data_IF_292880010520
#
_entry.id   IF_292880010520
#
_cell.length_a   1.000
_cell.length_b   1.000
_cell.length_c   1.000
_cell.angle_alpha   90.00
_cell.angle_beta   90.00
_cell.angle_gamma   90.00
#
_symmetry.space_group_name_H-M   'P 1'
#
loop_
_entity.id
_entity.type
_entity.pdbx_description
1 polymer ?
#
# COMPACT_ATOMS: atom_id res chain seq x y z
N UNK A 1 -6.40 8.14 -37.12
CA UNK A 1 -7.80 8.26 -36.10
C UNK A 1 -7.25 7.52 -34.95
N UNK A 2 -7.12 8.87 -34.47
CA UNK A 2 -7.28 8.19 -32.51
C UNK A 2 -8.80 8.48 -32.20
N UNK A 3 -9.03 6.92 -31.32
CA UNK A 3 -10.45 6.68 -30.79
C UNK A 3 -10.62 8.14 -29.78
N UNK A 4 -11.73 8.63 -30.09
CA UNK A 4 -11.55 9.25 -28.83
C UNK A 4 -12.54 8.31 -27.53
N UNK A 5 -11.28 8.81 -26.01
CA UNK A 5 -11.93 7.84 -25.14
C UNK A 5 -13.13 8.85 -24.50
N UNK A 6 -14.16 7.82 -23.90
CA UNK A 6 -14.96 8.29 -23.43
C UNK A 6 -14.64 8.94 -22.34
N UNK A 7 -15.21 10.33 -21.89
CA UNK A 7 -15.15 11.44 -21.10
C UNK A 7 -15.37 10.85 -19.57
N UNK A 8 -16.49 9.62 -19.24
CA UNK A 8 -15.74 8.87 -17.68
C UNK A 8 -14.20 8.46 -17.89
N UNK A 9 -13.87 7.66 -19.21
CA UNK A 9 -12.70 6.71 -18.63
C UNK A 9 -11.68 7.76 -18.70
N UNK A 10 -11.76 8.56 -19.07
CA UNK A 10 -10.68 9.90 -19.51
C UNK A 10 -10.60 10.67 -17.70
N UNK A 11 -11.68 10.71 -16.79
CA UNK A 11 -12.09 11.12 -15.87
C UNK A 11 -11.12 10.17 -14.62
N UNK A 12 -11.15 9.24 -15.07
CA UNK A 12 -10.46 7.77 -14.17
C UNK A 12 -9.16 8.13 -14.46
N UNK A 13 -8.93 8.10 -15.43
CA UNK A 13 -7.37 7.74 -16.36
C UNK A 13 -6.30 8.71 -15.60
N UNK A 14 -7.08 10.12 -15.69
CA UNK A 14 -6.70 11.23 -14.66
C UNK A 14 -6.76 11.38 -13.35
N UNK A 15 -7.80 10.67 -12.99
CA UNK A 15 -7.31 10.33 -11.16
C UNK A 15 -6.39 9.23 -10.75
N UNK A 16 -6.35 8.71 -11.83
CA UNK A 16 -5.31 7.21 -11.39
C UNK A 16 -3.76 7.96 -11.68
N UNK A 17 -3.51 8.69 -12.25
CA UNK A 17 -2.28 9.10 -12.87
C UNK A 17 -2.25 10.13 -11.89
N UNK A 18 -3.24 11.34 -11.65
CA UNK A 18 -3.41 12.67 -10.06
C UNK A 18 -2.95 11.30 -8.82
N UNK A 19 -3.33 10.49 -8.10
CA UNK A 19 -3.23 9.62 -7.44
C UNK A 19 -1.84 8.83 -6.97
N UNK A 20 -1.48 8.69 -8.22
CA UNK A 20 0.27 7.86 -8.00
C UNK A 20 1.21 9.09 -7.98
N UNK A 21 1.00 10.40 -9.02
CA UNK A 21 1.89 11.20 -8.53
C UNK A 21 1.80 11.46 -7.07
N UNK A 22 0.41 11.58 -6.21
CA UNK A 22 0.66 11.97 -5.16
C UNK A 22 1.39 11.23 -3.82
N UNK A 23 1.22 9.95 -4.69
CA UNK A 23 1.37 8.73 -3.29
C UNK A 23 2.94 8.40 -3.52
N UNK A 24 3.56 8.98 -5.04
CA UNK A 24 5.02 8.82 -5.00
C UNK A 24 5.56 9.80 -4.47
N UNK A 25 4.78 11.39 -4.82
CA UNK A 25 5.65 12.49 -3.56
C UNK A 25 5.74 11.88 -2.31
N UNK A 26 4.71 11.82 -1.71
CA UNK A 26 4.59 11.69 -0.51
C UNK A 26 5.32 10.72 0.44
N UNK A 27 5.59 9.26 -0.43
CA UNK A 27 7.21 8.62 -0.06
C UNK A 27 8.22 9.29 -0.18
N UNK A 28 8.68 9.72 -1.68
CA UNK A 28 9.84 10.94 -1.54
C UNK A 28 9.97 11.84 -0.46
N UNK A 29 8.70 12.61 -0.22
CA UNK A 29 9.22 13.52 0.65
C UNK A 29 9.44 13.04 2.03
N UNK A 30 9.27 11.49 2.50
CA UNK A 30 8.89 11.35 3.86
C UNK A 30 10.62 10.38 3.98
N UNK A 31 11.45 10.48 2.62
CA UNK A 31 12.17 9.70 2.40
C UNK A 31 13.27 10.21 2.56
N UNK A 32 13.00 11.51 1.94
CA UNK A 32 14.61 12.24 1.40
C UNK A 32 14.11 13.93 2.03
N UNK A 33 13.10 14.24 2.81
CA UNK A 33 12.58 15.98 2.96
C UNK A 33 12.84 16.61 1.76
N UNK A 34 12.62 17.85 1.63
CA UNK A 34 12.61 18.68 0.95
C UNK A 34 12.90 18.39 -0.79
N UNK A 35 12.03 18.31 -1.75
CA UNK A 35 11.95 17.42 -3.22
C UNK A 35 11.65 18.65 -4.15
N UNK A 36 11.38 18.30 -5.35
CA UNK A 36 11.19 18.83 -6.56
C UNK A 36 9.59 18.46 -6.27
N UNK A 37 8.76 19.14 -7.17
CA UNK A 37 7.00 18.96 -7.39
C UNK A 37 7.19 18.82 -8.63
N UNK A 38 6.84 17.81 -9.27
CA UNK A 38 6.86 17.41 -10.59
C UNK A 38 5.44 17.26 -10.96
N UNK A 39 4.97 18.36 -12.27
CA UNK A 39 3.39 17.92 -12.84
C UNK A 39 2.91 17.54 -14.25
N UNK A 40 4.58 17.82 -14.92
CA UNK A 40 4.71 17.78 -16.26
C UNK A 40 5.57 16.64 -16.81
N UNK A 41 5.30 16.09 -17.95
CA UNK A 41 6.23 15.07 -18.85
C UNK A 41 7.63 16.28 -19.41
N UNK A 42 7.45 17.41 -19.41
CA UNK A 42 8.60 18.21 -19.94
C UNK A 42 9.96 18.47 -19.19
N UNK A 43 11.04 17.36 -20.55
CA UNK A 43 12.33 17.51 -19.66
C UNK A 43 12.74 19.05 -19.62
N UNK A 44 12.51 19.69 -20.88
CA UNK A 44 13.22 20.98 -20.42
C UNK A 44 12.77 21.71 -19.40
N UNK A 45 11.59 22.04 -18.76
CA UNK A 45 10.87 22.31 -17.67
C UNK A 45 11.71 21.52 -16.41
N UNK A 46 11.47 20.19 -16.40
CA UNK A 46 11.84 19.30 -15.14
C UNK A 46 13.57 19.23 -14.79
N UNK A 47 14.10 19.54 -15.92
CA UNK A 47 15.36 19.68 -15.70
C UNK A 47 16.18 20.90 -14.83
N UNK A 48 15.37 21.54 -14.89
CA UNK A 48 15.49 23.20 -14.27
C UNK A 48 14.67 23.34 -12.49
N UNK A 49 14.14 22.17 -12.32
CA UNK A 49 13.11 22.48 -10.72
C UNK A 49 13.68 22.64 -9.82
N UNK A 50 13.78 23.27 -8.75
CA UNK A 50 14.89 23.09 -7.36
C UNK A 50 13.61 22.38 -6.49
N UNK A 51 14.20 21.91 -5.63
CA UNK A 51 13.61 21.37 -4.40
C UNK A 51 13.15 22.55 -3.77
N UNK A 52 11.82 21.99 -2.83
CA UNK A 52 10.57 22.55 -2.42
C UNK A 52 10.43 22.57 -0.86
N UNK A 53 10.01 23.24 0.09
CA UNK A 53 10.17 22.74 1.69
C UNK A 53 8.96 21.81 1.79
N UNK A 54 8.98 21.24 2.32
CA UNK A 54 8.55 20.04 2.83
C UNK A 54 6.72 20.39 2.93
N UNK A 55 6.78 21.57 3.53
CA UNK A 55 5.39 21.74 3.87
C UNK A 55 4.65 22.27 2.99
N UNK A 56 4.98 23.25 1.94
CA UNK A 56 4.58 23.07 0.55
C UNK A 56 4.12 21.76 -0.39
N UNK A 57 5.10 20.89 -0.18
CA UNK A 57 4.77 19.67 -0.75
C UNK A 57 3.94 19.18 -0.44
N UNK A 58 3.61 18.99 1.12
CA UNK A 58 2.17 18.40 1.64
C UNK A 58 0.83 18.97 0.96
N UNK A 59 1.17 20.47 0.84
CA UNK A 59 -0.25 21.18 0.55
C UNK A 59 -0.20 20.65 -0.92
N UNK A 60 0.69 20.40 -2.14
CA UNK A 60 0.07 19.98 -3.02
C UNK A 60 -0.27 18.68 -3.45
N UNK A 61 0.26 17.66 -2.51
CA UNK A 61 0.18 16.56 -2.41
C UNK A 61 -1.33 16.30 -1.76
N UNK A 62 -1.62 17.03 -1.12
CA UNK A 62 -2.83 16.90 -0.72
C UNK A 62 -4.35 17.66 -1.69
N UNK A 63 -3.74 18.99 -2.27
CA UNK A 63 -4.42 19.47 -3.68
C UNK A 63 -4.85 17.93 -4.54
N UNK A 64 -3.73 17.49 -4.58
CA UNK A 64 -3.99 16.18 -5.88
C UNK A 64 -4.58 14.98 -5.36
N UNK A 65 -4.58 14.68 -4.38
CA UNK A 65 -5.41 13.43 -3.49
C UNK A 65 -6.79 13.90 -3.58
N UNK A 66 -7.21 15.28 -3.13
CA UNK A 66 -8.67 15.97 -2.84
C UNK A 66 -9.35 16.12 -4.53
N UNK A 67 -8.27 16.08 -5.80
CA UNK A 67 -8.60 16.40 -7.36
C UNK A 67 -8.89 14.85 -7.51
N UNK A 68 -7.91 13.54 -6.54
CA UNK A 68 -8.07 12.19 -7.32
C UNK A 68 -9.65 11.73 -7.02
N UNK A 69 -9.83 12.42 -5.62
CA UNK A 69 -10.96 11.84 -5.16
C UNK A 69 -12.62 12.05 -5.53
N UNK A 70 -12.05 13.32 -6.40
CA UNK A 70 -13.38 14.26 -7.34
C UNK A 70 -13.35 12.91 -8.82
N UNK A 71 -12.11 12.60 -8.89
CA UNK A 71 -12.08 11.83 -10.37
C UNK A 71 -12.46 10.49 -10.46
N UNK A 72 -12.01 10.15 -9.65
CA UNK A 72 -12.26 8.65 -9.38
C UNK A 72 -13.52 8.05 -9.20
N UNK A 73 -14.34 6.95 -9.39
CA UNK A 73 -15.38 6.22 -9.33
C UNK A 73 -15.61 5.86 -8.18
N UNK A 74 -16.44 5.46 -7.48
CA UNK A 74 -16.36 4.91 -5.80
C UNK A 74 -16.23 3.49 -6.00
N UNK A 75 -16.98 2.72 -7.63
CA UNK A 75 -16.24 1.24 -7.55
C UNK A 75 -15.34 0.86 -7.92
N UNK A 76 -14.92 -0.14 -7.81
CA UNK A 76 -13.74 -0.64 -8.63
C UNK A 76 -13.46 -0.72 -9.73
N UNK A 77 -12.76 -0.34 -11.04
CA UNK A 77 -12.50 -0.84 -12.41
C UNK A 77 -12.22 -1.95 -12.63
N UNK A 78 -12.00 -3.06 -11.32
CA UNK A 78 -11.66 -4.58 -11.98
C UNK A 78 -11.91 -5.22 -10.51
N UNK A 79 -11.56 -6.07 -10.04
CA UNK A 79 -12.29 -6.91 -9.19
C UNK A 79 -10.76 -7.28 -8.16
N UNK A 80 -9.43 -6.88 -8.92
CA UNK A 80 -8.45 -7.39 -8.44
C UNK A 80 -8.42 -6.02 -6.86
N UNK A 81 -8.87 -5.21 -6.97
CA UNK A 81 -8.35 -3.95 -6.58
C UNK A 81 -6.89 -3.33 -6.67
N UNK A 82 -6.79 -3.67 -7.66
CA UNK A 82 -5.38 -2.78 -8.52
C UNK A 82 -4.99 -1.30 -8.87
N UNK A 83 -6.26 -1.05 -8.93
CA UNK A 83 -6.75 0.05 -9.92
C UNK A 83 -7.04 1.15 -8.92
N UNK A 84 -6.55 2.53 -8.80
CA UNK A 84 -7.55 2.80 -7.25
C UNK A 84 -8.81 3.60 -7.72
N UNK A 85 -9.67 3.66 -6.65
CA UNK A 85 -11.12 3.81 -6.43
C UNK A 85 -10.97 5.47 -5.62
N UNK A 86 -12.13 6.10 -5.51
CA UNK A 86 -12.37 7.43 -4.48
C UNK A 86 -11.64 7.05 -3.35
N UNK A 87 -12.03 5.69 -3.07
CA UNK A 87 -12.09 5.32 -1.20
C UNK A 87 -10.21 4.86 -0.81
N UNK A 88 -9.84 4.78 -2.00
CA UNK A 88 -7.65 4.47 -1.96
C UNK A 88 -7.18 5.56 -1.81
N UNK A 89 -7.98 6.82 -3.13
CA UNK A 89 -7.29 8.13 -2.72
C UNK A 89 -7.74 8.69 -0.99
N UNK A 90 -8.71 8.71 -1.09
CA UNK A 90 -9.13 8.93 0.69
C UNK A 90 -8.73 8.48 2.05
N UNK A 91 -8.36 7.52 1.55
CA UNK A 91 -7.25 6.54 2.74
C UNK A 91 -5.96 7.04 2.60
N UNK A 92 -5.57 7.20 1.08
CA UNK A 92 -4.07 7.80 1.30
C UNK A 92 -3.98 9.07 1.98
N UNK A 93 -4.91 10.36 1.83
CA UNK A 93 -5.31 11.49 1.99
C UNK A 93 -5.41 12.08 3.28
N UNK A 94 -6.11 10.51 4.01
CA UNK A 94 -6.12 10.51 5.71
C UNK A 94 -4.89 10.06 6.21
N UNK A 95 -4.09 9.33 5.23
CA UNK A 95 -2.97 9.03 6.21
C UNK A 95 -1.80 10.23 5.97
N UNK A 96 -2.33 11.50 4.84
CA UNK A 96 -1.31 12.21 4.73
C UNK A 96 -1.56 13.48 5.93
N UNK A 97 -3.02 13.69 5.91
CA UNK A 97 -3.64 14.03 7.06
C UNK A 97 -3.04 13.99 8.26
N UNK A 98 -3.08 13.15 8.75
CA UNK A 98 -1.99 11.98 10.04
C UNK A 98 -0.60 12.29 9.98
N UNK A 99 0.28 12.71 8.98
CA UNK A 99 1.43 13.00 8.81
C UNK A 99 1.51 14.50 8.92
N UNK A 100 0.58 15.29 9.02
CA UNK A 100 0.90 16.81 8.72
C UNK A 100 0.21 17.41 9.82
N UNK A 101 -0.21 16.09 11.81
CA UNK A 101 -0.70 16.62 12.35
C UNK A 101 -2.46 17.19 12.59
N UNK A 102 -3.03 17.31 11.31
CA UNK A 102 -4.31 17.47 11.14
C UNK A 102 -5.08 16.41 11.37
N UNK A 103 -5.18 15.86 12.57
CA UNK A 103 -6.07 14.53 13.51
C UNK A 103 -7.70 14.61 13.05
N UNK A 104 -8.10 16.15 12.78
CA UNK A 104 -9.67 15.27 12.91
C UNK A 104 -9.99 15.43 11.05
N UNK A 105 -9.14 15.99 10.39
CA UNK A 105 -9.42 15.77 9.10
C UNK A 105 -8.72 13.91 8.30
N UNK A 106 -7.97 13.59 8.97
CA UNK A 106 -7.01 12.30 9.40
C UNK A 106 -8.38 11.46 9.60
N UNK A 107 -9.20 11.51 10.90
CA UNK A 107 -10.42 10.66 11.31
C UNK A 107 -11.29 10.73 10.60
N UNK A 108 -12.04 11.97 10.21
CA UNK A 108 -12.84 11.51 9.13
C UNK A 108 -12.34 11.05 7.94
N UNK A 109 -11.58 11.10 7.49
CA UNK A 109 -11.01 10.32 5.99
C UNK A 109 -11.03 8.79 6.06
N UNK A 110 -10.38 8.57 7.69
CA UNK A 110 -10.57 6.95 7.47
C UNK A 110 -11.58 6.18 7.84
N UNK A 111 -12.39 7.19 8.90
CA UNK A 111 -14.09 6.83 9.21
C UNK A 111 -14.92 6.11 7.92
N UNK A 112 -14.41 7.64 7.05
CA UNK A 112 -15.37 7.57 5.88
C UNK A 112 -15.21 5.87 5.02
N UNK A 113 -14.01 5.72 5.12
CA UNK A 113 -13.14 4.10 4.29
C UNK A 113 -13.78 3.29 4.97
N UNK A 114 -13.92 3.59 6.42
CA UNK A 114 -14.42 2.03 7.72
C UNK A 114 -15.39 1.92 7.02
N UNK A 115 -16.51 2.67 7.00
CA UNK A 115 -17.22 3.08 7.07
C UNK A 115 -18.14 2.46 5.58
N UNK A 116 -17.48 2.29 4.52
CA UNK A 116 -17.49 2.32 3.58
C UNK A 116 -18.02 0.26 2.86
N UNK A 117 -19.62 0.39 3.05
CA UNK A 117 -19.66 -1.48 2.83
C UNK A 117 -18.89 -2.31 1.39
N UNK A 118 -17.90 -1.74 0.78
CA UNK A 118 -17.28 -2.11 0.08
C UNK A 118 -15.82 -3.14 0.94
N UNK A 119 -15.71 -2.35 2.19
CA UNK A 119 -14.60 -2.87 2.82
C UNK A 119 -15.27 -3.61 4.20
N UNK A 120 -15.46 -5.06 3.98
CA UNK A 120 -15.55 -6.08 5.31
C UNK A 120 -14.15 -6.12 6.00
N UNK A 121 -14.40 -6.12 7.45
CA UNK A 121 -13.20 -6.27 8.42
C UNK A 121 -13.04 -7.77 8.38
N UNK A 122 -11.94 -8.06 7.92
CA UNK A 122 -11.59 -9.67 7.98
C UNK A 122 -10.78 -9.69 9.65
N UNK A 123 -11.50 -11.14 10.05
CA UNK A 123 -11.09 -11.44 11.28
C UNK A 123 -10.05 -12.58 11.25
N UNK A 124 -10.88 -13.50 10.05
CA UNK A 124 -9.22 -14.30 10.12
C UNK A 124 -8.41 -13.59 9.69
N UNK A 125 -7.26 -13.86 10.66
CA UNK A 125 -5.89 -13.32 10.26
C UNK A 125 -5.20 -14.20 9.23
N UNK A 126 -5.42 -15.55 8.99
CA UNK A 126 -4.82 -16.20 7.94
C UNK A 126 -5.74 -15.59 6.74
N UNK A 127 -6.47 -14.77 6.25
CA UNK A 127 -6.96 -14.17 5.02
C UNK A 127 -6.70 -13.13 5.42
N UNK A 128 -6.89 -12.32 5.89
CA UNK A 128 -6.41 -10.99 5.64
C UNK A 128 -5.72 -10.10 4.21
N UNK A 129 -4.68 -11.34 4.24
CA UNK A 129 -3.26 -10.88 3.30
C UNK A 129 -3.58 -11.78 2.44
N UNK A 130 -4.90 -12.34 1.31
CA UNK A 130 -5.23 -12.91 0.45
C UNK A 130 -5.22 -12.21 -0.65
N UNK A 131 -5.26 -12.53 -1.85
CA UNK A 131 -5.42 -11.54 -2.89
C UNK A 131 -6.92 -11.17 -3.33
N UNK A 132 -7.89 -12.07 -2.74
CA UNK A 132 -9.34 -11.45 -2.56
C UNK A 132 -10.12 -11.20 -1.58
N UNK A 133 -8.78 -10.60 -0.22
CA UNK A 133 -9.76 -10.23 0.76
C UNK A 133 -10.72 -8.96 0.98
N UNK A 134 -11.38 -9.20 1.20
CA UNK A 134 -12.07 -7.90 1.67
C UNK A 134 -11.85 -6.43 2.37
N UNK A 135 -11.23 -6.81 2.92
CA UNK A 135 -10.18 -5.63 3.62
C UNK A 135 -9.30 -4.85 2.88
N UNK A 136 -8.99 -5.37 1.96
CA UNK A 136 -7.84 -4.64 1.11
C UNK A 136 -8.50 -3.38 0.33
N UNK A 137 -8.26 -2.26 0.46
CA UNK A 137 -8.34 -0.97 -0.18
C UNK A 137 -7.89 -1.04 -1.13
N UNK A 138 -6.41 -1.46 -1.95
CA UNK A 138 -5.81 -1.41 -2.84
C UNK A 138 -4.07 -2.28 -2.67
N UNK A 139 -4.16 -2.85 -3.47
CA UNK A 139 -2.97 -3.48 -3.76
C UNK A 139 -1.90 -3.45 -5.29
N UNK A 140 -0.93 -3.76 -5.06
CA UNK A 140 0.29 -3.89 -6.52
C UNK A 140 -0.36 -5.35 -7.04
N UNK A 141 -0.38 -5.49 -8.20
CA UNK A 141 -0.34 -6.92 -9.05
C UNK A 141 1.17 -7.13 -8.99
N UNK A 142 1.37 -7.86 -8.78
CA UNK A 142 2.81 -8.67 -9.77
C UNK A 142 2.53 -8.76 -11.24
N UNK A 143 4.31 -8.48 -11.62
CA UNK A 143 4.05 -8.40 -13.41
C UNK A 143 4.29 -9.73 -14.01
N UNK A 144 4.01 -10.56 -13.34
CA UNK A 144 4.23 -11.97 -13.88
C UNK A 144 2.90 -12.70 -13.33
N UNK A 145 1.79 -13.19 -13.72
CA UNK A 145 0.16 -13.83 -13.44
C UNK A 145 0.22 -14.66 -12.47
N UNK A 146 1.59 -15.63 -12.20
CA UNK A 146 1.63 -16.58 -11.78
C UNK A 146 2.87 -16.52 -10.13
N UNK A 147 3.08 -15.42 -10.34
CA UNK A 147 4.14 -14.94 -8.89
C UNK A 147 3.49 -14.17 -8.03
N UNK A 148 4.09 -14.97 -6.61
CA UNK A 148 3.75 -14.48 -5.40
C UNK A 148 4.52 -13.16 -4.88
N UNK A 149 3.77 -12.55 -3.64
CA UNK A 149 4.72 -11.59 -3.07
C UNK A 149 6.25 -11.93 -3.01
N UNK A 150 7.13 -10.76 -3.25
CA UNK A 150 8.15 -10.80 -3.16
C UNK A 150 8.63 -11.11 -1.31
N UNK A 151 7.79 -10.82 -0.73
CA UNK A 151 7.78 -10.75 0.63
C UNK A 151 7.44 -12.31 1.45
N UNK A 152 6.89 -13.19 0.39
CA UNK A 152 6.62 -14.77 0.48
C UNK A 152 7.92 -15.04 0.34
N UNK A 153 8.46 -15.38 -0.81
CA UNK A 153 9.80 -15.58 -1.16
C UNK A 153 11.15 -15.61 -0.83
N UNK A 154 11.36 -14.12 -0.01
CA UNK A 154 12.38 -13.50 0.80
C UNK A 154 12.34 -14.30 1.78
N UNK A 155 10.62 -14.08 2.76
CA UNK A 155 10.88 -14.56 4.55
C UNK A 155 10.29 -15.76 4.65
N UNK A 156 9.78 -16.68 3.85
CA UNK A 156 9.33 -17.91 4.28
C UNK A 156 10.61 -18.59 3.98
N UNK A 157 11.02 -19.99 5.14
CA UNK A 157 11.83 -21.06 4.54
C UNK A 157 11.20 -22.02 5.39
N UNK A 158 11.65 -23.54 5.12
CA UNK A 158 10.96 -24.84 5.26
C UNK A 158 12.42 -25.36 6.72
N UNK A 159 13.45 -24.93 6.21
CA UNK A 159 14.87 -25.81 6.54
C UNK A 159 15.56 -24.53 7.09
N UNK A 160 16.16 -24.78 8.62
CA UNK A 160 17.15 -23.66 8.65
C UNK A 160 19.09 -24.00 8.70
N UNK A 161 19.90 -23.30 8.50
CA UNK A 161 19.73 -21.53 8.96
C UNK A 161 18.88 -20.95 8.12
N UNK A 162 18.62 -20.00 8.30
CA UNK A 162 17.75 -18.82 7.42
C UNK A 162 18.68 -18.53 6.15
N UNK A 163 18.05 -19.03 5.20
CA UNK A 163 19.16 -18.06 3.51
C UNK A 163 18.84 -16.61 3.31
N UNK A 164 18.52 -16.28 4.16
CA UNK A 164 18.44 -14.61 3.73
C UNK A 164 18.52 -13.85 4.94
N UNK A 165 17.32 -13.79 5.53
CA UNK A 165 16.63 -13.37 6.85
C UNK A 165 15.89 -14.06 7.66
N UNK A 166 15.78 -14.07 9.25
CA UNK A 166 14.95 -14.53 9.85
C UNK A 166 14.32 -13.79 10.79
N UNK A 167 13.28 -13.94 11.64
CA UNK A 167 12.63 -13.22 12.98
C UNK A 167 13.90 -13.43 14.19
N UNK A 168 14.15 -12.43 15.22
CA UNK A 168 14.84 -12.52 16.17
C UNK A 168 14.08 -13.47 17.10
N UNK A 169 14.44 -14.05 17.85
CA UNK A 169 13.66 -14.74 19.05
C UNK A 169 13.28 -13.41 20.02
N UNK A 170 13.86 -12.40 20.08
CA UNK A 170 13.71 -11.29 20.99
C UNK A 170 12.16 -10.67 20.66
N UNK A 171 12.53 -10.42 18.99
CA UNK A 171 10.77 -10.11 18.24
C UNK A 171 9.71 -11.11 18.78
N UNK A 172 9.73 -12.47 18.64
CA UNK A 172 8.50 -13.28 18.74
C UNK A 172 8.34 -13.42 20.36
N UNK A 173 9.09 -13.10 20.71
CA UNK A 173 8.59 -13.11 22.88
C UNK A 173 8.37 -11.82 22.97
N UNK A 174 8.41 -10.96 22.18
CA UNK A 174 7.60 -9.44 22.45
C UNK A 174 6.50 -9.54 22.36
N UNK A 175 5.93 -10.38 21.59
CA UNK A 175 4.20 -10.47 21.78
C UNK A 175 3.49 -10.81 23.01
N UNK A 176 2.54 -10.23 23.25
CA UNK A 176 2.17 -10.21 24.67
C UNK A 176 1.24 -11.58 24.73
N UNK A 177 0.91 -12.19 25.91
CA UNK A 177 0.08 -13.62 25.93
C UNK A 177 -0.97 -13.57 25.68
N UNK A 178 -1.64 -14.45 24.12
CA UNK A 178 -2.84 -14.35 23.77
C UNK A 178 -3.00 -13.59 22.56
N UNK A 179 -2.16 -12.91 22.37
CA UNK A 179 -1.39 -12.30 20.59
C UNK A 179 -1.68 -13.29 19.52
N UNK A 180 -2.82 -13.47 19.18
CA UNK A 180 -2.94 -14.17 17.95
C UNK A 180 -2.09 -14.08 16.74
N UNK A 181 -1.54 -12.60 16.44
CA UNK A 181 -0.71 -12.45 15.54
C UNK A 181 0.79 -13.47 15.61
N UNK A 182 1.17 -13.77 16.86
CA UNK A 182 2.11 -14.44 17.10
C UNK A 182 1.89 -16.02 16.22
N UNK A 183 0.58 -16.79 16.46
CA UNK A 183 0.33 -17.75 15.99
C UNK A 183 0.20 -17.80 14.73
N UNK A 184 -0.56 -16.76 14.06
CA UNK A 184 -0.63 -16.57 12.33
C UNK A 184 0.38 -15.96 11.71
N UNK A 185 1.22 -15.03 12.52
CA UNK A 185 1.94 -14.20 11.40
C UNK A 185 2.97 -14.69 11.82
N UNK A 186 4.11 -15.62 12.73
CA UNK A 186 5.03 -16.01 12.51
C UNK A 186 5.22 -17.47 12.66
N UNK A 187 6.25 -18.37 11.85
CA UNK A 187 6.48 -19.79 11.89
C UNK A 187 7.81 -20.18 12.82
N UNK A 188 7.62 -21.32 13.63
CA UNK A 188 8.81 -21.93 14.00
C UNK A 188 9.75 -22.89 12.83
N UNK A 189 10.50 -22.60 12.56
CA UNK A 189 11.08 -23.70 12.30
C UNK A 189 12.62 -24.30 12.95
N UNK A 190 12.84 -25.86 13.08
CA UNK A 190 13.37 -26.31 14.02
C UNK A 190 14.45 -27.49 13.02
N UNK A 191 15.64 -27.79 13.83
CA UNK A 191 16.16 -29.37 13.12
C UNK A 191 16.58 -30.09 14.22
N UNK A 192 15.72 -29.56 15.34
CA UNK A 192 15.49 -30.44 16.76
C UNK A 192 17.19 -29.70 17.42
N UNK A 193 17.67 -29.14 17.14
CA UNK A 193 19.12 -28.24 17.69
C UNK A 193 18.96 -27.05 17.95
N UNK A 194 18.70 -26.34 17.01
CA UNK A 194 18.42 -24.42 16.85
C UNK A 194 17.15 -24.41 16.37
N UNK A 195 16.52 -22.97 16.56
CA UNK A 195 15.30 -23.03 16.40
C UNK A 195 15.49 -21.20 15.63
N UNK A 196 14.81 -21.35 14.25
CA UNK A 196 14.54 -20.30 14.21
C UNK A 196 13.03 -19.68 14.29
N UNK A 197 12.76 -18.58 13.46
CA UNK A 197 11.38 -18.20 12.99
C UNK A 197 11.19 -17.04 11.69
N UNK A 198 10.27 -17.52 11.21
CA UNK A 198 10.02 -16.67 9.99
C UNK A 198 8.61 -16.05 9.93
N UNK A 199 8.78 -14.96 9.15
CA UNK A 199 7.13 -13.96 9.07
C UNK A 199 6.45 -14.68 8.13
N UNK A 200 5.13 -14.88 8.28
CA UNK A 200 4.43 -16.19 8.27
C UNK A 200 2.67 -15.30 7.47
N UNK A 201 2.75 -14.16 7.96
CA UNK A 201 1.90 -13.01 7.41
C UNK A 201 1.09 -13.52 5.69
N UNK A 202 1.89 -13.77 4.95
CA UNK A 202 1.79 -14.49 3.43
C UNK A 202 2.21 -15.53 3.50
N UNK A 203 1.03 -16.28 2.88
CA UNK A 203 1.00 -17.96 3.66
C UNK A 203 1.94 -19.20 2.55
N UNK A 204 2.61 -18.64 1.18
CA UNK A 204 3.37 -19.17 0.05
C UNK A 204 4.73 -18.46 -0.12
N UNK A 205 5.55 -18.87 -0.43
CA UNK A 205 6.78 -18.86 -0.71
C UNK A 205 7.04 -18.66 -2.39
N UNK A 206 6.26 -19.21 -2.61
CA UNK A 206 6.08 -19.47 -4.22
C UNK A 206 4.84 -19.38 -4.60
N UNK A 207 3.69 -18.86 -6.00
CA UNK A 207 3.05 -19.66 -6.37
C UNK A 207 2.98 -21.32 -6.98
N UNK A 208 2.63 -22.16 -6.41
CA UNK A 208 2.44 -23.59 -6.69
C UNK A 208 1.65 -23.51 -8.01
N UNK A 209 2.17 -24.22 -8.95
CA UNK A 209 1.55 -24.78 -10.24
C UNK A 209 -0.05 -25.17 -10.60
#
# INVERSE_FOLDING_TARGET
NSISIAEANKKQLQGEAIFVRALLHFYLLNLYGDIPYITTTDYLLNSKVSRMPADKIYSLIVMDLNKAVELLSEDYVSPERILPNRSTATALLARVYLYMGMYPEASNGASSVINNPLYIWETDLDKIFLKGSSTTIWQFMPNTSDSNTAEGSLYIFTSGPPPVVGLKPSFVNAFEQGDQRKTHWTTEVTDGVSTWYHASKYKQQSTTP
#
